data_IF_996431165351
#
_entry.id   IF_996431165351
#
_cell.length_a   1.000
_cell.length_b   1.000
_cell.length_c   1.000
_cell.angle_alpha   90.00
_cell.angle_beta   90.00
_cell.angle_gamma   90.00
#
_symmetry.space_group_name_H-M   'P 1'
#
loop_
_entity.id
_entity.type
_entity.pdbx_description
1 polymer ?
#
# COMPACT_ATOMS: atom_id res chain seq x y z
N UNK A 1 -32.63 -38.60 -16.76
CA UNK A 1 -32.74 -37.09 -16.05
C UNK A 1 -31.08 -38.09 -14.59
N UNK A 2 -31.41 -38.97 -14.30
CA UNK A 2 -30.47 -39.54 -13.09
C UNK A 2 -28.90 -39.17 -13.44
N UNK A 3 -28.24 -39.23 -14.88
CA UNK A 3 -26.70 -39.14 -15.31
C UNK A 3 -26.73 -37.54 -15.32
N UNK A 4 -27.75 -36.41 -14.89
CA UNK A 4 -27.53 -35.50 -15.99
C UNK A 4 -27.42 -34.46 -13.90
N UNK A 5 -28.03 -35.28 -13.15
CA UNK A 5 -27.95 -34.93 -11.30
C UNK A 5 -26.47 -35.34 -11.22
N UNK A 6 -26.22 -35.90 -11.75
CA UNK A 6 -24.48 -36.73 -10.81
C UNK A 6 -23.66 -35.37 -11.48
N UNK A 7 -23.65 -35.06 -12.07
CA UNK A 7 -22.92 -33.90 -13.72
C UNK A 7 -23.00 -32.66 -12.63
N UNK A 8 -24.17 -32.55 -12.28
CA UNK A 8 -24.42 -30.89 -11.44
C UNK A 8 -23.42 -30.87 -10.00
N UNK A 9 -23.98 -32.24 -9.26
CA UNK A 9 -23.28 -32.50 -8.56
C UNK A 9 -22.15 -32.48 -8.42
N UNK A 10 -21.10 -33.15 -9.19
CA UNK A 10 -19.65 -32.99 -9.35
C UNK A 10 -18.99 -31.77 -9.86
N UNK A 11 -19.72 -30.89 -10.28
CA UNK A 11 -20.07 -29.20 -10.66
C UNK A 11 -19.27 -28.75 -9.36
N UNK A 12 -20.70 -28.53 -8.64
CA UNK A 12 -20.74 -28.00 -7.11
C UNK A 12 -19.60 -28.39 -6.30
N UNK A 13 -19.02 -29.82 -6.27
CA UNK A 13 -18.26 -30.25 -5.12
C UNK A 13 -16.75 -29.84 -5.90
N UNK A 14 -16.53 -29.50 -6.74
CA UNK A 14 -15.41 -28.70 -7.79
C UNK A 14 -14.74 -27.29 -7.57
N UNK A 15 -15.91 -26.67 -7.15
CA UNK A 15 -15.78 -25.27 -7.00
C UNK A 15 -15.15 -25.36 -5.77
N UNK A 16 -14.93 -25.96 -4.09
CA UNK A 16 -14.65 -25.70 -3.50
C UNK A 16 -13.61 -25.74 -3.03
N UNK A 17 -12.58 -26.27 -3.85
CA UNK A 17 -11.38 -26.51 -3.84
C UNK A 17 -10.61 -25.52 -3.91
N UNK A 18 -10.95 -24.10 -4.00
CA UNK A 18 -10.64 -22.69 -3.96
C UNK A 18 -10.14 -21.90 -3.21
N UNK A 19 -10.29 -22.55 -1.93
CA UNK A 19 -9.88 -21.49 -0.68
C UNK A 19 -8.66 -21.46 -0.80
N UNK A 20 -7.86 -20.97 -1.03
CA UNK A 20 -6.62 -20.58 -1.27
C UNK A 20 -6.84 -20.37 0.53
N UNK A 21 -5.72 -20.83 0.82
CA UNK A 21 -5.38 -20.37 2.34
C UNK A 21 -4.71 -19.29 2.41
N UNK A 22 -4.88 -18.15 3.46
CA UNK A 22 -5.54 -16.71 3.66
C UNK A 22 -3.22 -16.98 3.83
N UNK A 23 -2.77 -15.86 2.61
CA UNK A 23 -1.79 -15.52 2.44
C UNK A 23 -1.22 -15.01 3.57
N UNK A 24 0.23 -15.59 3.87
CA UNK A 24 0.52 -14.99 5.09
C UNK A 24 0.62 -13.54 5.22
N UNK A 25 0.32 -12.90 5.93
CA UNK A 25 0.58 -11.78 6.75
C UNK A 25 1.72 -11.11 6.87
N UNK A 26 2.90 -11.09 5.90
CA UNK A 26 4.01 -10.71 5.86
C UNK A 26 4.52 -9.39 6.33
N UNK A 27 5.05 -9.06 8.04
CA UNK A 27 5.06 -7.82 8.02
C UNK A 27 6.41 -7.39 7.04
N UNK A 28 5.67 -6.28 6.50
CA UNK A 28 6.98 -5.72 5.97
C UNK A 28 7.92 -4.56 7.24
N UNK A 29 9.23 -4.74 6.83
CA UNK A 29 10.00 -4.02 8.13
C UNK A 29 9.34 -2.62 7.78
N UNK A 30 9.51 -2.06 8.65
CA UNK A 30 8.98 -0.52 9.06
C UNK A 30 9.86 0.42 7.78
N UNK A 31 9.39 1.44 7.05
CA UNK A 31 9.96 1.74 6.28
C UNK A 31 11.00 3.01 7.35
N UNK A 32 12.27 3.18 6.65
CA UNK A 32 12.80 4.12 8.30
C UNK A 32 12.01 5.95 8.22
N UNK A 33 12.04 5.90 8.92
CA UNK A 33 11.76 7.47 9.07
C UNK A 33 12.25 8.34 8.00
N UNK A 34 11.89 8.95 7.27
CA UNK A 34 12.50 10.10 6.52
C UNK A 34 13.43 10.99 7.34
N UNK A 35 14.84 11.20 7.17
CA UNK A 35 15.63 12.32 7.76
C UNK A 35 14.40 13.35 8.43
N UNK A 36 14.52 14.12 9.28
CA UNK A 36 14.46 15.47 9.72
C UNK A 36 14.80 16.44 8.84
N UNK A 37 15.87 16.16 7.93
CA UNK A 37 16.52 17.31 7.21
C UNK A 37 15.09 17.16 6.18
N UNK A 38 14.63 15.94 5.46
CA UNK A 38 13.94 15.80 4.33
C UNK A 38 12.81 15.64 4.39
N UNK A 39 12.38 16.93 4.07
CA UNK A 39 10.37 17.43 4.18
C UNK A 39 10.34 17.03 2.54
N UNK A 40 9.35 17.45 2.12
CA UNK A 40 8.65 17.18 1.32
C UNK A 40 7.53 18.02 0.59
N UNK A 41 7.42 19.14 0.07
CA UNK A 41 6.68 19.87 -0.57
C UNK A 41 5.42 19.08 -1.50
N UNK A 42 4.26 18.56 -1.34
CA UNK A 42 3.63 17.76 -2.44
C UNK A 42 2.47 19.13 -2.81
N UNK A 43 1.79 19.19 -4.02
CA UNK A 43 0.90 19.47 -4.49
C UNK A 43 0.31 18.72 -5.68
N UNK A 44 -1.04 18.78 -5.73
CA UNK A 44 -1.79 17.90 -6.07
C UNK A 44 -2.99 18.57 -6.71
N UNK A 45 -2.51 18.44 -8.42
CA UNK A 45 -3.21 19.11 -9.16
C UNK A 45 -4.59 17.94 -9.98
N UNK A 46 -6.03 18.36 -9.99
CA UNK A 46 -7.09 17.91 -10.32
C UNK A 46 -7.26 17.55 -11.79
N UNK A 47 -7.09 16.87 -12.88
CA UNK A 47 -7.72 16.12 -14.25
C UNK A 47 -9.14 16.35 -14.16
N UNK A 48 -8.96 16.38 -15.71
CA UNK A 48 -10.81 16.33 -16.06
C UNK A 48 -11.28 14.61 -16.25
N UNK A 49 -10.65 13.89 -15.77
CA UNK A 49 -10.92 12.44 -15.44
C UNK A 49 -11.27 11.57 -14.14
N UNK A 50 -11.21 12.73 -13.24
CA UNK A 50 -11.21 11.95 -11.90
C UNK A 50 -9.81 11.71 -11.28
N UNK A 51 -8.82 12.05 -12.40
CA UNK A 51 -7.16 11.89 -11.79
C UNK A 51 -6.41 13.17 -11.12
N UNK A 52 -5.62 12.64 -10.45
CA UNK A 52 -5.14 13.54 -9.81
C UNK A 52 -3.01 13.71 -10.41
N UNK A 53 -2.97 14.45 -10.61
CA UNK A 53 -1.23 14.59 -10.94
C UNK A 53 -0.52 15.29 -9.51
N UNK A 54 0.07 14.46 -9.13
CA UNK A 54 1.09 14.88 -7.30
C UNK A 54 2.51 15.08 -7.96
N UNK A 55 3.13 16.10 -7.35
CA UNK A 55 4.03 16.82 -7.80
C UNK A 55 4.62 16.77 -6.19
N UNK A 56 5.48 16.18 -5.87
CA UNK A 56 6.61 16.17 -5.04
C UNK A 56 8.27 16.57 -4.97
N UNK A 57 8.41 17.69 -4.38
CA UNK A 57 9.75 18.31 -3.93
C UNK A 57 10.56 18.21 -2.82
N UNK A 58 11.77 18.16 -2.75
CA UNK A 58 12.25 18.12 -1.70
C UNK A 58 12.61 19.60 -1.08
N UNK A 59 11.98 19.98 0.29
CA UNK A 59 12.46 20.92 1.33
C UNK A 59 13.22 20.59 2.16
N UNK A 60 14.04 21.77 2.66
CA UNK A 60 14.58 21.39 4.13
C UNK A 60 13.80 22.46 5.26
N UNK A 61 13.06 20.77 5.94
CA UNK A 61 12.58 20.88 7.58
C UNK A 61 13.07 22.12 8.40
N UNK A 62 14.33 22.06 8.75
CA UNK A 62 14.25 22.63 9.92
C UNK A 62 16.09 23.41 9.91
N UNK A 63 16.42 24.67 10.27
CA UNK A 63 17.88 25.05 10.62
C UNK A 63 18.27 24.44 12.01
N UNK A 64 19.18 23.61 11.60
CA UNK A 64 20.14 22.49 12.17
C UNK A 64 20.74 23.93 13.15
N UNK A 65 19.84 24.25 14.23
CA UNK A 65 20.07 24.76 15.46
C UNK A 65 20.93 24.34 16.40
N UNK A 66 22.14 24.32 16.07
CA UNK A 66 22.96 23.34 17.21
C UNK A 66 23.57 24.18 18.62
N UNK A 67 22.77 23.91 19.33
CA UNK A 67 23.09 24.35 20.65
C UNK A 67 23.98 23.90 21.09
N UNK A 68 25.06 25.20 21.17
CA UNK A 68 26.58 24.80 22.10
C UNK A 68 26.51 25.59 23.34
N UNK A 69 26.38 24.47 24.33
CA UNK A 69 26.67 24.85 25.60
C UNK A 69 28.37 25.29 25.62
N UNK A 70 28.44 26.63 25.98
CA UNK A 70 29.40 27.12 26.55
C UNK A 70 29.95 26.27 28.58
N UNK A 71 30.40 25.46 28.07
CA UNK A 71 30.92 25.59 29.57
C UNK A 71 32.21 26.26 30.42
#
# INVERSE_FOLDING_TARGET
>A
MRRLKLFAALALAGAAAGACAPHPIVARDPVPAPSPEEAYSCNSTPLVLNAYKTDCTPVVREPRAVLRSKG
#
